data_IF_069151991512
#
_entry.id   IF_069151991512
#
_cell.length_a   1.000
_cell.length_b   1.000
_cell.length_c   1.000
_cell.angle_alpha   90.00
_cell.angle_beta   90.00
_cell.angle_gamma   90.00
#
_symmetry.space_group_name_H-M   'P 1'
#
loop_
_entity.id
_entity.type
_entity.pdbx_description
1 polymer ?
#
# COMPACT_ATOMS: atom_id res chain seq x y z
N UNK A 1 -5.67 -3.40 -1.62
CA UNK A 1 -6.98 -2.47 -0.95
C UNK A 1 -7.08 -2.98 0.85
N UNK A 2 -6.73 -1.95 1.90
CA UNK A 2 -6.81 -2.01 3.03
C UNK A 2 -7.95 -1.65 3.37
N UNK A 3 -9.16 -1.89 3.91
CA UNK A 3 -10.55 -1.63 5.00
C UNK A 3 -9.75 -1.32 6.56
N UNK A 4 -9.70 -0.03 7.17
CA UNK A 4 -8.70 -0.13 8.03
C UNK A 4 -10.12 0.67 9.14
N UNK A 5 -10.30 -0.16 10.40
CA UNK A 5 -10.93 0.74 11.54
C UNK A 5 -9.76 1.80 12.60
N UNK A 6 -9.48 2.36 12.82
CA UNK A 6 -9.05 3.52 13.92
C UNK A 6 -9.64 3.76 15.28
N UNK A 7 -9.35 3.19 16.35
CA UNK A 7 -10.45 4.60 17.27
C UNK A 7 -9.72 6.18 17.59
N UNK A 8 -10.64 6.71 18.00
CA UNK A 8 -10.04 7.97 18.15
C UNK A 8 -8.86 8.61 18.29
N UNK A 9 -8.15 7.64 19.05
CA UNK A 9 -6.42 7.99 19.41
C UNK A 9 -6.06 8.33 17.89
N UNK A 10 -5.19 9.80 18.15
CA UNK A 10 -4.32 10.28 16.68
C UNK A 10 -2.84 9.22 16.04
N UNK A 11 -2.48 9.17 15.10
CA UNK A 11 -1.16 8.20 15.34
C UNK A 11 -1.12 8.23 13.70
N UNK A 12 -2.39 7.47 13.26
CA UNK A 12 -1.90 7.46 11.45
C UNK A 12 -1.69 8.78 11.05
N UNK A 13 -1.08 8.79 10.09
CA UNK A 13 -0.34 9.83 9.15
C UNK A 13 0.16 9.32 7.56
N UNK A 14 -0.50 9.87 6.96
CA UNK A 14 -0.07 9.81 5.50
C UNK A 14 1.31 10.69 5.12
N UNK A 15 2.00 10.38 4.25
CA UNK A 15 3.29 11.71 3.22
C UNK A 15 2.42 11.56 1.80
N UNK A 16 2.33 13.13 1.93
CA UNK A 16 2.07 13.64 1.12
C UNK A 16 2.81 14.95 0.67
N UNK A 17 2.98 15.32 -0.59
CA UNK A 17 3.39 16.83 -0.47
C UNK A 17 4.65 17.23 -0.06
N UNK A 18 5.56 16.18 0.40
CA UNK A 18 6.89 16.24 1.28
C UNK A 18 6.32 16.30 2.83
N UNK A 19 5.16 15.79 3.07
CA UNK A 19 5.08 16.21 5.04
C UNK A 19 4.11 14.78 4.95
N UNK A 20 4.13 14.85 6.12
CA UNK A 20 3.19 13.69 6.89
C UNK A 20 1.82 14.74 7.36
N UNK A 21 1.20 14.30 7.28
CA UNK A 21 -0.12 14.40 7.68
C UNK A 21 -1.26 13.36 8.09
N UNK A 22 -1.80 14.16 9.50
CA UNK A 22 -2.86 13.20 9.99
C UNK A 22 -3.66 12.47 9.09
N UNK A 23 -4.13 11.55 9.59
CA UNK A 23 -5.54 10.58 9.55
C UNK A 23 -6.07 10.98 10.46
N UNK A 24 -7.41 11.40 10.65
CA UNK A 24 -8.36 11.84 11.82
C UNK A 24 -9.22 10.48 11.51
N UNK A 25 -9.43 10.18 12.73
CA UNK A 25 -10.75 9.36 13.24
C UNK A 25 -12.24 10.28 12.57
N UNK A 26 -13.24 9.64 12.11
CA UNK A 26 -14.49 10.10 12.05
C UNK A 26 -15.60 8.94 12.21
N UNK A 27 -16.20 9.09 13.45
CA UNK A 27 -16.69 8.69 13.62
C UNK A 27 -18.16 7.50 13.05
N UNK A 28 -18.14 6.36 13.01
CA UNK A 28 -18.42 5.66 11.89
C UNK A 28 -18.67 5.70 10.59
N UNK A 29 -17.28 6.00 10.49
CA UNK A 29 -16.13 5.50 9.32
C UNK A 29 -15.25 4.80 9.36
N UNK A 30 -14.84 4.22 8.57
CA UNK A 30 -13.66 3.60 8.16
C UNK A 30 -12.25 4.17 6.57
N UNK A 31 -11.54 4.48 7.39
CA UNK A 31 -10.11 4.70 6.47
C UNK A 31 -10.26 3.20 4.99
N UNK A 32 -10.10 3.63 4.02
CA UNK A 32 -9.95 2.98 2.71
C UNK A 32 -8.62 3.29 2.08
N UNK A 33 -7.38 2.39 2.38
CA UNK A 33 -6.39 2.97 1.64
C UNK A 33 -6.16 1.36 0.41
N UNK A 34 -5.42 2.28 -0.37
CA UNK A 34 -4.98 1.96 -1.88
C UNK A 34 -3.59 1.43 -1.57
N UNK A 35 -3.21 0.15 -2.00
CA UNK A 35 -1.77 -0.31 -1.87
C UNK A 35 -1.28 -0.71 -3.09
N UNK A 36 0.28 -1.02 -3.34
CA UNK A 36 0.50 -1.06 -4.79
C UNK A 36 -0.13 -1.82 -5.78
N UNK A 37 -0.81 -2.70 -5.44
CA UNK A 37 -1.73 -3.40 -7.04
C UNK A 37 -2.89 -2.69 -7.39
N UNK A 38 -3.14 -1.62 -6.59
CA UNK A 38 -3.99 -0.93 -7.07
C UNK A 38 -3.37 0.41 -7.92
N UNK A 39 -2.14 0.58 -7.60
CA UNK A 39 -1.51 1.03 -8.20
C UNK A 39 -0.92 0.59 -9.42
N UNK A 40 -0.54 -0.32 -9.41
CA UNK A 40 -0.14 -1.09 -10.62
C UNK A 40 -1.48 -1.20 -11.78
N UNK A 41 -2.45 -1.82 -10.95
CA UNK A 41 -3.12 -2.02 -12.58
C UNK A 41 -4.27 -0.45 -12.58
N UNK A 42 -4.43 0.57 -12.08
CA UNK A 42 -4.67 2.54 -12.56
C UNK A 42 -3.65 2.32 -13.03
N UNK A 43 -2.78 2.26 -12.94
CA UNK A 43 -1.03 2.95 -14.04
C UNK A 43 -0.87 3.98 -13.43
N UNK A 44 -1.18 3.83 -12.14
CA UNK A 44 -0.08 5.57 -10.68
C UNK A 44 -1.57 6.22 -11.28
N UNK A 45 -2.89 5.76 -11.73
CA UNK A 45 -4.30 6.93 -11.62
C UNK A 45 -4.16 6.70 -9.96
N UNK A 46 -3.87 5.94 -9.55
CA UNK A 46 -4.17 5.81 -7.76
C UNK A 46 -2.84 5.17 -6.88
N UNK A 47 -2.09 6.03 -7.00
CA UNK A 47 -0.43 5.87 -6.13
C UNK A 47 -0.90 5.11 -4.73
N UNK A 48 -0.13 4.48 -4.47
CA UNK A 48 -0.04 3.77 -2.97
C UNK A 48 0.49 4.71 -1.70
N UNK A 49 -0.39 5.27 -1.07
CA UNK A 49 0.37 6.18 -0.55
C UNK A 49 1.65 5.47 0.51
N UNK A 50 2.73 5.88 0.82
CA UNK A 50 3.43 6.00 2.23
C UNK A 50 2.81 6.19 3.44
N UNK A 51 2.72 5.45 4.57
CA UNK A 51 1.62 5.67 6.07
C UNK A 51 2.79 5.13 6.83
N UNK A 52 2.62 5.80 7.67
CA UNK A 52 3.31 5.20 9.05
C UNK A 52 2.21 5.39 10.35
N UNK A 53 2.90 4.67 11.37
CA UNK A 53 1.65 5.01 12.87
C UNK A 53 2.97 5.96 13.46
N UNK A 54 2.58 6.93 14.61
CA UNK A 54 2.95 7.23 15.60
C UNK A 54 2.53 7.03 16.32
N UNK A 55 3.38 6.38 17.34
CA UNK A 55 3.10 5.98 18.94
C UNK A 55 3.37 7.11 19.65
N UNK A 56 1.89 7.31 20.34
CA UNK A 56 1.83 7.89 21.97
C UNK A 56 1.72 6.68 22.93
N UNK A 57 2.48 6.97 23.68
CA UNK A 57 2.54 6.35 25.20
C UNK A 57 1.66 6.43 26.15
N UNK A 58 0.80 7.89 26.07
CA UNK A 58 0.30 8.23 27.00
C UNK A 58 -1.43 7.53 26.60
N UNK A 59 -1.60 7.29 25.45
CA UNK A 59 -3.00 6.63 25.39
C UNK A 59 -3.35 5.20 24.52
N UNK A 60 -4.01 4.60 24.53
CA UNK A 60 -4.03 3.37 24.10
C UNK A 60 -4.46 3.28 22.93
N UNK A 61 -4.15 2.73 21.68
CA UNK A 61 -4.34 2.96 20.41
C UNK A 61 -5.09 1.84 20.03
N UNK A 62 -6.22 1.51 19.30
CA UNK A 62 -6.71 0.30 18.72
C UNK A 62 -6.80 0.73 17.20
N UNK A 63 -6.55 -0.25 16.29
CA UNK A 63 -6.68 -0.43 14.66
C UNK A 63 -7.26 -1.54 14.43
N UNK A 64 -7.68 -1.83 13.31
CA UNK A 64 -8.34 -3.74 12.75
C UNK A 64 -8.41 -3.07 11.40
N UNK A 65 -6.84 -3.72 10.81
CA UNK A 65 -6.70 -3.49 9.53
C UNK A 65 -7.59 -5.08 8.68
N UNK A 66 -8.45 -4.61 7.75
CA UNK A 66 -8.90 -5.72 7.07
C UNK A 66 -8.14 -6.07 5.53
N UNK A 67 -7.02 -6.84 4.81
CA UNK A 67 -6.46 -6.73 3.70
C UNK A 67 -7.27 -7.58 2.88
N UNK A 68 -7.88 -6.97 2.05
CA UNK A 68 -8.57 -7.15 0.58
C UNK A 68 -7.26 -7.49 -0.34
N UNK A 69 -6.75 -9.02 -0.43
CA UNK A 69 -5.88 -9.19 -1.30
C UNK A 69 -6.66 -9.83 -2.27
N UNK A 70 -5.71 -10.06 -3.74
CA UNK A 70 -6.10 -11.26 -5.24
C UNK A 70 -5.41 -12.77 -4.05
N UNK A 71 -6.01 -13.47 -4.94
CA UNK A 71 -5.29 -14.98 -4.69
C UNK A 71 -3.93 -15.30 -5.34
N UNK A 72 -3.39 -15.87 -4.60
CA UNK A 72 -1.63 -16.27 -4.82
C UNK A 72 -1.26 -15.79 -5.81
N UNK A 73 -2.23 -16.50 -6.78
CA UNK A 73 -2.07 -17.10 -8.38
C UNK A 73 -1.92 -15.84 -9.61
N UNK A 74 -2.63 -14.78 -9.06
CA UNK A 74 -3.10 -13.51 -9.48
C UNK A 74 -2.14 -13.12 -10.26
N UNK A 75 -1.65 -13.22 -11.23
CA UNK A 75 -1.07 -11.89 -12.18
C UNK A 75 -1.26 -10.51 -12.37
N UNK A 76 -0.67 -9.28 -12.07
CA UNK A 76 -1.63 -7.83 -11.96
C UNK A 76 -0.47 -7.39 -12.81
N UNK A 77 -1.10 -6.89 -13.30
CA UNK A 77 -0.97 -5.66 -14.94
C UNK A 77 -1.78 -4.48 -14.64
N UNK A 78 -1.03 -3.22 -15.35
CA UNK A 78 -1.87 -2.61 -15.66
C UNK A 78 -3.07 -2.39 -17.04
N UNK A 79 -3.98 -2.60 -16.39
CA UNK A 79 -5.27 -2.57 -16.82
C UNK A 79 -5.10 -1.92 -18.69
N UNK A 80 -5.75 -2.85 -19.83
CA UNK A 80 -5.47 -2.88 -20.80
C UNK A 80 -6.54 -1.10 -21.51
N UNK A 81 -7.43 -1.13 -20.43
CA UNK A 81 -8.34 0.20 -21.16
C UNK A 81 -7.76 1.23 -20.84
N UNK A 82 -6.68 1.79 -20.41
CA UNK A 82 -5.46 2.94 -20.27
C UNK A 82 -4.83 2.71 -21.81
N UNK A 83 -5.44 4.39 -22.31
CA UNK A 83 -4.79 4.80 -23.71
C UNK A 83 -3.54 4.99 -23.49
N UNK A 84 -2.75 5.00 -22.41
CA UNK A 84 -1.36 5.04 -22.26
C UNK A 84 -0.78 3.66 -22.13
N UNK A 85 0.38 3.84 -22.12
CA UNK A 85 1.37 3.11 -22.17
C UNK A 85 1.58 2.47 -20.82
N UNK A 86 1.61 0.67 -20.48
CA UNK A 86 1.85 0.37 -19.53
C UNK A 86 3.36 1.00 -19.14
N UNK A 87 2.92 1.20 -17.32
CA UNK A 87 4.06 1.77 -16.68
C UNK A 87 4.54 0.58 -15.84
N UNK A 88 4.03 -0.58 -15.81
CA UNK A 88 4.95 -2.09 -15.44
C UNK A 88 4.87 -2.56 -15.46
N UNK A 89 5.65 -3.98 -15.13
CA UNK A 89 5.80 -5.01 -15.78
C UNK A 89 4.69 -6.26 -15.27
N UNK A 90 4.00 -7.25 -15.54
CA UNK A 90 3.13 -8.14 -15.15
C UNK A 90 3.92 -8.44 -13.43
N UNK A 91 3.02 -8.85 -12.50
CA UNK A 91 3.67 -9.27 -11.34
C UNK A 91 2.34 -9.84 -11.05
N UNK A 92 3.32 -11.29 -10.40
CA UNK A 92 2.24 -12.46 -9.56
C UNK A 92 2.24 -11.77 -8.35
N UNK A 93 1.33 -12.25 -7.80
CA UNK A 93 1.14 -11.39 -6.55
C UNK A 93 1.45 -12.56 -5.15
N UNK A 94 1.39 -13.53 -5.15
CA UNK A 94 2.00 -14.31 -4.40
C UNK A 94 3.43 -14.24 -4.20
N UNK A 95 3.99 -14.26 -5.22
CA UNK A 95 5.82 -13.66 -5.17
C UNK A 95 6.27 -12.55 -4.90
N UNK A 96 5.26 -11.41 -5.24
CA UNK A 96 5.49 -10.19 -4.83
C UNK A 96 5.36 -9.96 -3.27
N UNK A 97 4.32 -10.81 -2.41
CA UNK A 97 3.86 -11.16 -0.94
C UNK A 97 5.17 -11.69 -0.56
N UNK A 98 5.45 -12.20 -0.83
CA UNK A 98 6.59 -13.42 -0.64
C UNK A 98 7.64 -12.91 -0.57
N UNK A 99 8.27 -11.92 -1.31
CA UNK A 99 9.45 -10.92 -1.40
C UNK A 99 9.22 -10.40 -0.25
N UNK A 100 8.60 -9.39 -0.48
CA UNK A 100 8.02 -8.19 0.77
C UNK A 100 8.09 -8.64 2.20
N UNK A 101 7.68 -9.60 2.46
CA UNK A 101 8.09 -10.63 3.80
C UNK A 101 9.53 -11.10 4.07
N UNK A 102 10.10 -11.01 3.21
CA UNK A 102 11.28 -11.78 3.67
C UNK A 102 12.00 -10.45 3.50
N UNK A 103 11.93 -9.18 3.24
CA UNK A 103 12.47 -7.63 3.25
C UNK A 103 12.14 -7.51 4.95
N UNK A 104 10.97 -7.47 5.56
CA UNK A 104 10.45 -7.16 6.90
C UNK A 104 11.40 -7.95 7.65
N UNK A 105 12.00 -9.13 7.39
CA UNK A 105 13.08 -9.53 8.50
C UNK A 105 14.58 -9.36 8.04
N UNK A 106 15.62 -8.85 9.40
CA UNK A 106 16.81 -7.96 9.14
C UNK A 106 17.54 -9.12 8.51
N UNK A 107 17.40 -10.16 8.58
CA UNK A 107 18.55 -11.01 7.75
C UNK A 107 18.02 -11.40 6.46
N UNK A 108 17.15 -11.18 5.77
CA UNK A 108 16.61 -12.17 4.69
C UNK A 108 16.65 -11.36 3.21
N UNK A 109 17.00 -9.70 3.56
CA UNK A 109 17.40 -9.28 2.31
C UNK A 109 16.51 -7.95 2.87
N UNK A 110 16.69 -7.16 0.91
CA UNK A 110 16.00 -5.78 1.05
C UNK A 110 14.44 -6.07 0.61
N UNK A 111 13.51 -5.61 1.24
CA UNK A 111 12.45 -5.12 1.09
C UNK A 111 12.16 -4.88 -0.38
N UNK A 112 11.35 -5.79 -1.12
CA UNK A 112 11.06 -5.45 -2.64
C UNK A 112 10.06 -3.84 -2.72
N UNK A 113 10.89 -3.33 -3.54
CA UNK A 113 9.34 -1.96 -3.31
C UNK A 113 9.16 -2.17 -4.88
N UNK A 114 7.06 -1.30 -5.01
CA UNK A 114 6.64 -1.60 -6.22
C UNK A 114 7.50 -0.91 -7.27
N UNK A 115 8.49 -0.20 -7.67
CA UNK A 115 8.99 0.88 -8.09
C UNK A 115 10.37 -0.04 -9.17
N UNK A 116 10.58 -1.29 -8.42
CA UNK A 116 11.15 -2.43 -9.12
C UNK A 116 10.62 -3.32 -10.10
N UNK A 117 9.39 -2.86 -10.37
CA UNK A 117 8.56 -3.44 -11.62
C UNK A 117 8.17 -2.31 -12.73
N UNK A 118 8.57 -1.00 -12.62
CA UNK A 118 8.45 -0.32 -13.77
C UNK A 118 9.01 -0.92 -14.71
N UNK A 119 8.65 -0.52 -15.84
CA UNK A 119 9.22 -0.37 -17.39
C UNK A 119 9.70 0.69 -17.33
N UNK A 120 11.10 0.73 -17.50
CA UNK A 120 12.00 2.02 -17.78
C UNK A 120 11.64 2.20 -18.96
N UNK A 121 11.27 3.72 -19.34
CA UNK A 121 10.99 4.68 -20.93
C UNK A 121 12.03 4.42 -21.24
N UNK A 122 12.49 3.96 -22.52
CA UNK A 122 13.59 4.14 -23.50
C UNK A 122 14.13 5.73 -23.49
#
# INVERSE_FOLDING_TARGET
MTVLYISDQPGLEVFKNGKWNPVNHVPDCLVINLGDMMQVWSNDRYPAPVHRVVVDTDAERFSAPFFFNPSYQTDIAPLADTSEKPGYQSINWGDYRFRRAEGDYDSYGEEVQIDQYRISQP
#
